data_IF_646336644197
#
_entry.id   IF_646336644197
#
_cell.length_a   1.000
_cell.length_b   1.000
_cell.length_c   1.000
_cell.angle_alpha   90.00
_cell.angle_beta   90.00
_cell.angle_gamma   90.00
#
_symmetry.space_group_name_H-M   'P 1'
#
loop_
_entity.id
_entity.type
_entity.pdbx_description
1 polymer ?
#
# COMPACT_ATOMS: atom_id res chain seq x y z
N UNK A 1 11.70 17.14 5.30
CA UNK A 1 11.63 15.80 5.94
C UNK A 1 10.14 15.90 6.56
N UNK A 2 9.52 14.89 5.81
CA UNK A 2 7.93 14.94 6.50
C UNK A 2 8.15 13.91 7.63
N UNK A 3 7.80 14.42 8.66
CA UNK A 3 7.79 13.49 10.25
C UNK A 3 6.65 12.31 9.78
N UNK A 4 6.73 11.43 10.19
CA UNK A 4 6.13 9.84 9.95
C UNK A 4 4.85 10.38 10.40
N UNK A 5 3.88 10.23 9.36
CA UNK A 5 2.05 10.86 9.32
C UNK A 5 1.54 9.53 10.31
N UNK A 6 2.38 8.61 11.06
CA UNK A 6 2.30 7.93 11.80
C UNK A 6 1.89 8.38 13.56
N UNK A 7 0.40 7.54 14.45
CA UNK A 7 0.18 8.11 15.32
C UNK A 7 1.44 7.11 16.47
N UNK A 8 1.94 7.95 17.58
CA UNK A 8 2.73 7.28 18.12
C UNK A 8 2.24 5.70 18.85
N UNK A 9 1.31 5.96 18.93
CA UNK A 9 0.68 4.14 19.11
C UNK A 9 0.76 3.37 17.90
N UNK A 10 1.06 3.86 16.44
CA UNK A 10 1.14 2.61 15.52
C UNK A 10 2.51 2.79 15.31
N UNK A 11 3.09 3.62 15.47
CA UNK A 11 5.01 3.15 15.87
C UNK A 11 5.28 2.18 17.00
N UNK A 12 4.97 2.67 17.89
CA UNK A 12 4.62 1.14 19.00
C UNK A 12 4.19 -0.02 18.50
N UNK A 13 2.73 -0.21 17.85
CA UNK A 13 2.55 -1.12 17.23
C UNK A 13 3.91 -1.38 16.44
N UNK A 14 3.96 -1.21 15.32
CA UNK A 14 4.74 -1.69 14.36
C UNK A 14 6.41 -2.12 14.88
N UNK A 15 6.65 -1.43 16.02
CA UNK A 15 8.04 -1.99 16.71
C UNK A 15 7.94 -3.25 17.62
N UNK A 16 6.79 -3.56 17.85
CA UNK A 16 6.36 -4.66 18.65
C UNK A 16 6.01 -5.43 18.39
N UNK A 17 5.24 -5.38 17.01
CA UNK A 17 4.85 -7.03 16.36
C UNK A 17 5.56 -7.70 16.15
N UNK A 18 5.48 -9.49 15.79
CA UNK A 18 5.71 -9.99 14.73
C UNK A 18 6.33 -9.61 13.59
N UNK A 19 7.33 -9.86 12.91
CA UNK A 19 7.27 -10.34 11.02
C UNK A 19 6.00 -10.63 10.25
N UNK A 20 5.48 -11.88 11.18
CA UNK A 20 4.55 -12.56 10.78
C UNK A 20 2.93 -11.47 10.17
N UNK A 21 2.81 -10.98 12.01
CA UNK A 21 1.98 -10.01 11.74
C UNK A 21 2.36 -8.77 11.00
N UNK A 22 3.27 -8.42 11.00
CA UNK A 22 3.92 -7.25 9.73
C UNK A 22 3.38 -7.44 8.41
N UNK A 23 3.72 -8.78 7.90
CA UNK A 23 3.12 -9.13 6.94
C UNK A 23 1.91 -9.78 6.28
N UNK A 24 1.29 -10.17 7.27
CA UNK A 24 -0.24 -10.25 7.26
C UNK A 24 -0.93 -8.90 6.74
N UNK A 25 -0.11 -7.73 7.65
CA UNK A 25 -0.60 -6.19 7.42
C UNK A 25 -0.89 -6.11 6.00
N UNK A 26 1.20 -6.34 5.83
CA UNK A 26 1.26 -6.09 4.13
C UNK A 26 0.45 -6.35 3.24
N UNK A 27 -0.07 -7.64 3.41
CA UNK A 27 -0.85 -8.14 2.51
C UNK A 27 -2.11 -7.57 2.55
N UNK A 28 -2.87 -7.67 3.54
CA UNK A 28 -3.75 -6.76 3.22
C UNK A 28 -3.99 -5.29 3.43
N UNK A 29 -3.07 -4.61 3.37
CA UNK A 29 -2.76 -2.81 3.12
C UNK A 29 -2.52 -3.52 1.28
N UNK A 30 -2.03 -4.10 0.35
CA UNK A 30 -1.60 -4.52 -0.96
C UNK A 30 -2.69 -4.71 -1.24
N UNK A 31 -3.67 -5.74 -0.97
CA UNK A 31 -4.97 -5.92 -1.46
C UNK A 31 -5.98 -5.15 -1.30
N UNK A 32 -6.41 -3.91 -0.60
CA UNK A 32 -6.96 -2.84 -0.61
C UNK A 32 -6.35 -1.57 -1.44
N UNK A 33 -5.16 -1.43 -1.88
CA UNK A 33 -5.11 -0.84 -2.84
C UNK A 33 -4.95 -1.31 -4.17
N UNK A 34 -4.67 -2.51 -4.44
CA UNK A 34 -5.07 -3.31 -5.76
C UNK A 34 -6.50 -2.95 -5.81
N UNK A 35 -7.34 -3.71 -5.04
CA UNK A 35 -8.64 -3.29 -4.94
C UNK A 35 -9.49 -1.67 -5.53
N UNK A 36 -8.48 -0.81 -4.85
CA UNK A 36 -8.62 0.60 -5.11
C UNK A 36 -8.07 1.26 -6.63
N UNK A 37 -7.04 0.73 -7.31
CA UNK A 37 -6.62 0.57 -8.58
C UNK A 37 -7.43 -0.35 -9.51
N UNK A 38 -7.71 -1.39 -9.30
CA UNK A 38 -9.09 -1.69 -10.26
C UNK A 38 -10.21 -1.06 -10.47
N UNK A 39 -10.57 -0.42 -9.09
CA UNK A 39 -11.95 0.63 -9.35
C UNK A 39 -11.66 1.74 -10.08
N UNK A 40 -10.29 2.74 -9.96
CA UNK A 40 -10.24 3.45 -10.75
C UNK A 40 -9.95 3.05 -12.77
N UNK A 41 -9.13 2.11 -12.42
CA UNK A 41 -9.05 1.42 -14.09
C UNK A 41 -10.33 1.27 -14.43
N UNK A 42 -11.72 0.94 -13.85
CA UNK A 42 -12.69 0.47 -14.10
C UNK A 42 -13.70 1.83 -14.41
N UNK A 43 -13.63 2.88 -13.57
CA UNK A 43 -13.86 4.16 -14.12
C UNK A 43 -13.39 4.92 -14.94
N UNK A 44 -12.07 4.54 -15.23
CA UNK A 44 -11.20 5.48 -16.73
C UNK A 44 -11.91 5.61 -17.77
N UNK A 45 -12.23 7.00 -17.94
CA UNK A 45 -12.75 7.41 -19.18
C UNK A 45 -11.72 7.35 -20.79
N UNK A 46 -10.31 7.31 -20.11
CA UNK A 46 -9.18 6.77 -21.65
C UNK A 46 -8.65 5.62 -20.72
N UNK A 47 -8.21 4.95 -22.32
CA UNK A 47 -7.30 3.38 -22.05
C UNK A 47 -6.13 3.76 -21.63
N UNK A 48 -5.94 5.35 -21.74
CA UNK A 48 -4.12 5.32 -21.08
C UNK A 48 -4.26 5.87 -19.74
N UNK A 49 -5.71 6.33 -18.86
CA UNK A 49 -5.65 6.07 -17.56
C UNK A 49 -5.90 4.96 -17.01
N UNK A 50 -6.47 3.94 -17.71
CA UNK A 50 -7.11 2.39 -17.67
C UNK A 50 -5.69 1.87 -17.43
N UNK A 51 -4.85 2.02 -18.54
CA UNK A 51 -3.33 1.38 -18.67
C UNK A 51 -2.78 1.80 -17.43
N UNK A 52 -2.57 2.77 -16.78
CA UNK A 52 -1.93 3.64 -16.21
C UNK A 52 -2.34 2.91 -14.66
N UNK A 53 -3.65 2.64 -14.28
CA UNK A 53 -4.07 2.22 -13.05
C UNK A 53 -3.54 0.57 -13.05
N UNK A 54 -3.67 0.04 -14.06
CA UNK A 54 -3.24 -1.65 -14.05
C UNK A 54 -2.16 -1.99 -13.88
N UNK A 55 -1.24 -0.64 -14.44
CA UNK A 55 0.62 -0.88 -14.91
C UNK A 55 0.92 -0.79 -12.74
N UNK A 56 0.38 0.44 -12.49
CA UNK A 56 0.31 0.17 -11.02
C UNK A 56 -0.23 -0.62 -10.29
N UNK A 57 -0.84 -1.12 -10.52
CA UNK A 57 -1.80 -2.57 -9.90
C UNK A 57 -0.65 -3.84 -9.66
N UNK A 58 -0.19 -3.90 -11.18
CA UNK A 58 1.06 -4.83 -11.29
C UNK A 58 2.45 -4.94 -10.37
N UNK A 59 2.90 -3.27 -10.74
CA UNK A 59 3.72 -2.83 -9.87
C UNK A 59 3.32 -3.06 -8.37
N UNK A 60 2.22 -3.06 -7.83
CA UNK A 60 2.49 -3.23 -5.97
C UNK A 60 2.28 -4.61 -5.74
N UNK A 61 2.04 -5.56 -6.83
CA UNK A 61 2.35 -7.20 -6.79
C UNK A 61 3.40 -7.55 -6.81
N UNK A 62 3.86 -7.14 -7.55
CA UNK A 62 5.50 -6.77 -7.86
C UNK A 62 6.73 -6.70 -6.68
N UNK A 63 5.98 -5.87 -6.24
CA UNK A 63 7.41 -5.13 -5.05
C UNK A 63 6.67 -5.76 -4.01
N UNK A 64 4.94 -6.42 -4.05
CA UNK A 64 4.62 -7.42 -2.59
C UNK A 64 5.30 -8.85 -2.45
N UNK A 65 5.71 -9.54 -3.98
CA UNK A 65 6.67 -10.91 -3.99
C UNK A 65 7.78 -10.45 -3.49
N UNK A 66 8.68 -8.91 -4.04
CA UNK A 66 10.22 -8.97 -3.72
C UNK A 66 10.52 -8.74 -2.21
N UNK A 67 9.46 -8.18 -1.56
CA UNK A 67 9.82 -7.97 -0.42
C UNK A 67 10.83 -9.32 0.62
N UNK A 68 11.31 -9.09 1.73
CA UNK A 68 11.79 -10.27 2.68
C UNK A 68 10.81 -10.11 3.47
N UNK A 69 10.00 -11.21 3.82
CA UNK A 69 9.09 -11.60 5.12
C UNK A 69 9.59 -11.35 6.34
N UNK A 70 10.98 -11.34 6.28
CA UNK A 70 12.13 -11.38 7.72
C UNK A 70 12.04 -9.93 7.84
N UNK A 71 12.06 -9.16 6.67
CA UNK A 71 12.86 -7.63 7.06
C UNK A 71 11.50 -6.74 7.10
N UNK A 72 11.46 -6.60 8.93
CA UNK A 72 11.00 -5.30 9.40
C UNK A 72 10.26 -4.19 8.78
N UNK A 73 11.50 -3.84 8.76
CA UNK A 73 11.82 -2.01 8.14
C UNK A 73 11.51 -2.07 6.58
N UNK A 74 11.56 -2.99 5.87
CA UNK A 74 11.07 -3.33 4.39
C UNK A 74 9.15 -3.45 4.36
N UNK A 75 8.84 -4.38 5.34
CA UNK A 75 7.33 -4.34 6.11
C UNK A 75 6.80 -3.28 5.72
N UNK A 76 7.52 -2.56 7.07
CA UNK A 76 7.02 -1.50 7.60
C UNK A 76 6.64 -0.02 6.50
N UNK A 77 7.95 0.09 6.18
CA UNK A 77 7.88 1.16 5.35
C UNK A 77 6.93 0.68 4.26
N UNK A 78 6.44 -0.17 3.29
CA UNK A 78 5.66 -0.59 2.10
C UNK A 78 4.10 -0.40 2.89
N UNK A 79 3.87 -0.69 4.27
CA UNK A 79 3.04 -0.62 5.04
C UNK A 79 2.37 0.76 4.83
N UNK A 80 3.23 1.24 4.87
CA UNK A 80 3.32 3.42 4.99
C UNK A 80 2.65 3.53 3.73
N UNK A 81 3.79 3.18 2.91
CA UNK A 81 3.81 4.25 1.53
C UNK A 81 2.23 3.51 0.90
N UNK A 82 2.00 2.60 1.23
CA UNK A 82 0.57 1.98 0.95
C UNK A 82 -0.52 2.58 1.05
N UNK A 83 -0.65 2.42 2.31
CA UNK A 83 -1.92 3.20 3.14
C UNK A 83 -2.11 4.55 2.99
N UNK A 84 -0.48 5.26 3.03
CA UNK A 84 -1.07 6.86 2.73
C UNK A 84 -1.18 6.98 0.84
N UNK A 85 -1.19 6.20 0.41
CA UNK A 85 -1.01 6.10 -1.81
C UNK A 85 -2.99 5.45 -1.29
N UNK A 86 -3.55 4.35 -0.45
CA UNK A 86 -4.42 4.27 -0.37
C UNK A 86 -5.69 5.54 0.11
N UNK A 87 -4.68 6.62 1.09
CA UNK A 87 -5.88 7.71 1.41
C UNK A 87 -5.61 8.94 0.45
N UNK A 88 -4.70 9.04 -0.12
CA UNK A 88 -4.44 9.84 -1.64
C UNK A 88 -5.33 9.65 -2.39
N UNK A 89 -5.83 8.22 -2.87
CA UNK A 89 -6.77 7.81 -3.96
C UNK A 89 -8.31 7.71 -3.42
N UNK A 90 -8.83 7.71 -2.15
CA UNK A 90 -9.70 8.16 -1.51
C UNK A 90 -10.07 9.43 -1.92
N UNK A 91 -9.29 10.52 -1.47
CA UNK A 91 -9.34 12.03 -1.55
C UNK A 91 -10.16 12.53 -2.95
N UNK A 92 -9.25 11.74 -3.87
CA UNK A 92 -9.55 12.22 -5.48
C UNK A 92 -10.74 11.46 -6.17
N UNK A 93 -11.39 10.88 -5.35
CA UNK A 93 -12.85 10.08 -5.35
C UNK A 93 -13.93 10.86 -4.82
N UNK A 94 -13.81 11.80 -4.03
CA UNK A 94 -14.71 12.56 -3.73
C UNK A 94 -14.96 14.01 -3.88
#
# INVERSE_FOLDING_TARGET
>A
MSESDLTPDEERFYATSSTTVLNDILADTATRLGGKLVALARAATTDTERQRWRDRMYEVEDQKEAIDPEDRDALVSHIRQWKAEVARLRDQQA
#
